data_IF_984547045439
#
_entry.id   IF_984547045439
#
_cell.length_a   1.000
_cell.length_b   1.000
_cell.length_c   1.000
_cell.angle_alpha   90.00
_cell.angle_beta   90.00
_cell.angle_gamma   90.00
#
_symmetry.space_group_name_H-M   'P 1'
#
loop_
_entity.id
_entity.type
_entity.pdbx_description
1 polymer ?
#
# COMPACT_ATOMS: atom_id res chain seq x y z
N UNK A 1 16.35 -28.42 -17.30
CA UNK A 1 16.72 -27.67 -15.32
C UNK A 1 17.62 -26.44 -15.93
N UNK A 2 18.73 -26.36 -16.62
CA UNK A 2 19.16 -24.73 -16.87
C UNK A 2 17.95 -23.53 -17.03
N UNK A 3 17.12 -23.89 -18.14
CA UNK A 3 16.13 -22.91 -18.62
C UNK A 3 15.09 -22.61 -17.56
N UNK A 4 14.69 -24.11 -16.78
CA UNK A 4 13.64 -23.99 -15.63
C UNK A 4 14.43 -23.17 -14.27
N UNK A 5 15.76 -22.88 -13.86
CA UNK A 5 16.54 -22.25 -12.80
C UNK A 5 16.61 -20.78 -14.00
N UNK A 6 16.93 -20.56 -14.90
CA UNK A 6 16.88 -18.92 -15.43
C UNK A 6 15.47 -18.08 -15.45
N UNK A 7 14.19 -19.20 -15.46
CA UNK A 7 13.02 -18.65 -15.48
C UNK A 7 12.49 -18.37 -14.16
N UNK A 8 12.74 -18.77 -13.11
CA UNK A 8 12.74 -18.81 -11.75
C UNK A 8 13.28 -17.68 -11.04
N UNK A 9 14.45 -17.43 -11.86
CA UNK A 9 15.23 -15.98 -11.45
C UNK A 9 14.57 -14.66 -11.90
N UNK A 10 14.04 -14.50 -13.16
CA UNK A 10 13.30 -13.80 -14.26
C UNK A 10 12.38 -13.64 -13.28
N UNK A 11 11.19 -14.63 -12.88
CA UNK A 11 10.32 -14.70 -12.23
C UNK A 11 10.33 -13.53 -10.85
N UNK A 12 11.46 -14.20 -9.76
CA UNK A 12 11.72 -13.55 -8.59
C UNK A 12 12.19 -12.31 -8.92
N UNK A 13 13.11 -11.75 -9.83
CA UNK A 13 13.23 -10.21 -10.24
C UNK A 13 11.79 -9.39 -10.13
N UNK A 14 11.00 -9.94 -11.31
CA UNK A 14 9.82 -9.00 -11.61
C UNK A 14 8.93 -9.28 -10.32
N UNK A 15 8.63 -9.90 -9.38
CA UNK A 15 7.99 -10.00 -8.00
C UNK A 15 8.69 -9.29 -7.17
N UNK A 16 9.55 -8.56 -6.94
CA UNK A 16 10.27 -7.72 -6.33
C UNK A 16 10.20 -6.51 -6.47
N UNK A 17 10.58 -6.21 -7.71
CA UNK A 17 10.00 -4.40 -8.88
C UNK A 17 8.39 -4.43 -8.54
N UNK A 18 7.57 -5.56 -8.32
CA UNK A 18 6.20 -4.75 -8.18
C UNK A 18 6.46 -3.53 -6.93
N UNK A 19 5.76 -2.34 -7.57
CA UNK A 19 5.92 -1.32 -6.42
C UNK A 19 4.53 -2.34 -5.44
N UNK A 20 4.72 -1.80 -4.12
CA UNK A 20 3.68 -2.19 -3.16
C UNK A 20 2.35 -1.37 -3.51
N UNK A 21 1.06 -2.23 -3.07
CA UNK A 21 0.09 -1.07 -3.55
C UNK A 21 -0.06 -0.17 -2.51
N UNK A 22 0.50 0.85 -3.32
CA UNK A 22 0.60 2.19 -1.86
C UNK A 22 -0.88 2.46 -1.37
N UNK A 23 -1.71 1.86 -0.18
CA UNK A 23 -2.55 2.05 0.28
C UNK A 23 -2.40 3.31 0.60
N UNK A 24 -3.41 4.17 0.08
CA UNK A 24 -3.01 5.31 0.33
C UNK A 24 -2.90 6.11 1.39
N UNK A 25 -1.35 6.56 1.33
CA UNK A 25 -0.85 6.68 2.65
C UNK A 25 -0.82 7.80 3.58
N UNK A 26 -1.25 7.75 5.14
CA UNK A 26 -1.17 8.15 6.42
C UNK A 26 -2.37 7.07 6.59
N UNK A 27 -2.48 6.12 7.54
CA UNK A 27 -3.16 5.72 8.07
C UNK A 27 -3.81 6.70 9.26
N UNK A 28 -4.60 6.01 10.38
CA UNK A 28 -5.67 7.08 10.89
C UNK A 28 -4.92 7.79 11.60
N UNK A 29 -5.51 9.05 11.76
CA UNK A 29 -5.52 10.26 12.70
C UNK A 29 -4.79 9.57 14.01
N UNK A 30 -4.45 9.93 15.16
CA UNK A 30 -4.37 9.48 16.02
C UNK A 30 -5.73 10.05 17.37
N UNK A 31 -5.96 11.46 16.97
CA UNK A 31 -7.19 11.86 17.60
C UNK A 31 -8.68 11.58 16.41
N UNK A 32 -8.48 10.11 15.92
CA UNK A 32 -9.95 9.57 15.76
C UNK A 32 -10.36 9.08 16.40
N UNK A 33 -12.02 8.97 16.57
CA UNK A 33 -12.96 8.50 17.44
C UNK A 33 -12.92 7.35 17.51
N UNK A 34 -13.20 6.44 19.00
CA UNK A 34 -13.11 5.02 19.27
C UNK A 34 -13.99 4.92 17.92
N UNK A 35 -13.48 3.26 17.22
CA UNK A 35 -14.21 2.26 15.97
C UNK A 35 -14.16 3.08 15.01
N UNK A 36 -13.66 4.47 14.64
CA UNK A 36 -13.29 5.29 13.19
C UNK A 36 -11.87 5.70 12.90
N UNK A 37 -11.57 5.48 11.58
CA UNK A 37 -10.16 5.97 11.41
C UNK A 37 -10.48 7.09 10.08
N UNK A 38 -9.91 8.80 10.38
CA UNK A 38 -9.79 9.37 9.46
C UNK A 38 -8.97 9.35 9.20
N UNK A 39 -8.54 10.47 8.20
CA UNK A 39 -7.65 10.67 7.35
C UNK A 39 -7.55 12.08 6.80
N UNK A 40 -6.14 12.70 6.31
CA UNK A 40 -6.69 14.10 5.55
C UNK A 40 -6.46 13.64 4.45
N UNK A 41 -7.45 14.23 3.42
CA UNK A 41 -7.38 14.12 1.99
C UNK A 41 -6.80 15.24 1.76
N UNK A 42 -5.03 15.16 0.84
CA UNK A 42 -4.34 16.12 1.01
C UNK A 42 -4.89 16.60 -0.86
N UNK A 43 -5.56 15.77 -1.53
CA UNK A 43 -5.73 16.88 -2.66
C UNK A 43 -7.34 17.62 -2.87
N UNK A 44 -7.81 17.79 -1.43
CA UNK A 44 -9.01 18.28 -1.04
C UNK A 44 -8.60 19.32 0.43
N UNK A 45 -7.83 18.78 1.39
CA UNK A 45 -7.73 19.57 2.16
C UNK A 45 -8.59 19.06 3.01
N UNK A 46 -9.72 18.05 2.91
CA UNK A 46 -10.69 17.82 3.98
C UNK A 46 -9.99 16.45 4.74
N UNK A 47 -10.82 16.49 6.35
CA UNK A 47 -10.84 15.18 6.95
C UNK A 47 -11.70 14.58 6.56
N UNK A 48 -11.85 12.96 6.24
CA UNK A 48 -13.25 12.32 6.63
C UNK A 48 -13.09 11.02 7.11
N UNK A 49 -13.40 10.32 7.49
CA UNK A 49 -13.82 8.89 8.59
C UNK A 49 -14.23 7.95 8.19
N UNK A 50 -13.55 6.70 8.54
CA UNK A 50 -13.78 5.42 7.60
C UNK A 50 -14.39 4.87 8.85
N UNK A 51 -15.28 3.80 9.49
CA UNK A 51 -15.56 2.92 10.19
C UNK A 51 -15.02 1.90 10.20
#
# INVERSE_FOLDING_TARGET
MRHVLAALAVISTLVAAMPAAQAHGGGCRKSSPPGECCHMNRKTGQVHCHR
#
